data_IF_508474328461
#
_entry.id   IF_508474328461
#
_cell.length_a   1.000
_cell.length_b   1.000
_cell.length_c   1.000
_cell.angle_alpha   90.00
_cell.angle_beta   90.00
_cell.angle_gamma   90.00
#
_symmetry.space_group_name_H-M   'P 1'
#
loop_
_entity.id
_entity.type
_entity.pdbx_description
1 polymer ?
#
# COMPACT_ATOMS: atom_id res chain seq x y z
N UNK A 1 33.96 -5.04 0.91
CA UNK A 1 33.47 -3.81 0.44
C UNK A 1 31.59 -4.85 0.88
N UNK A 2 31.14 -3.73 2.35
CA UNK A 2 29.87 -4.20 2.88
C UNK A 2 28.96 -3.72 2.13
N UNK A 3 27.86 -4.46 1.86
CA UNK A 3 26.61 -4.30 1.35
C UNK A 3 25.69 -3.11 1.85
N UNK A 4 26.18 -3.42 3.27
CA UNK A 4 25.67 -2.32 4.41
C UNK A 4 26.17 -0.77 4.30
N UNK A 5 27.01 -0.52 3.01
CA UNK A 5 27.37 1.03 2.98
C UNK A 5 28.34 1.41 4.49
N UNK A 6 29.25 2.75 4.19
CA UNK A 6 29.77 3.05 5.45
C UNK A 6 29.06 3.62 6.25
N UNK A 7 29.47 4.11 7.59
CA UNK A 7 29.05 4.50 8.99
C UNK A 7 28.34 5.44 8.87
N UNK A 8 29.27 6.50 8.33
CA UNK A 8 28.27 7.67 7.67
C UNK A 8 26.95 7.68 7.18
N UNK A 9 27.33 6.66 5.85
CA UNK A 9 26.37 6.34 5.20
C UNK A 9 24.61 5.79 5.78
N UNK A 10 24.98 4.88 6.52
CA UNK A 10 24.20 4.33 7.85
C UNK A 10 23.04 6.02 8.66
N UNK A 11 24.45 6.81 9.13
CA UNK A 11 24.11 7.38 9.99
C UNK A 11 23.33 8.83 9.49
N UNK A 12 23.33 8.94 7.94
CA UNK A 12 22.73 9.94 7.33
C UNK A 12 21.21 9.36 6.43
N UNK A 13 21.31 7.78 6.24
CA UNK A 13 20.05 7.55 6.33
C UNK A 13 19.22 7.13 7.05
N UNK A 14 19.77 7.09 8.81
CA UNK A 14 18.60 6.77 10.00
C UNK A 14 18.30 8.10 9.99
N UNK A 15 19.10 9.76 10.28
CA UNK A 15 18.70 10.53 10.82
C UNK A 15 17.93 11.32 9.74
N UNK A 16 18.26 11.54 8.82
CA UNK A 16 18.01 11.95 7.55
C UNK A 16 16.65 11.91 6.64
N UNK A 17 17.43 10.28 5.98
CA UNK A 17 16.73 10.00 4.96
C UNK A 17 15.42 9.71 5.30
N UNK A 18 15.59 8.67 6.43
CA UNK A 18 14.44 7.79 7.06
C UNK A 18 13.20 8.43 7.64
N UNK A 19 13.39 9.75 7.76
CA UNK A 19 12.44 10.93 8.62
C UNK A 19 11.79 11.80 7.64
N UNK A 20 12.52 11.84 6.49
CA UNK A 20 12.31 12.92 4.94
C UNK A 20 11.31 11.82 4.58
N UNK A 21 11.67 10.18 4.32
CA UNK A 21 10.94 9.13 4.01
C UNK A 21 9.32 9.04 4.16
N UNK A 22 8.95 9.28 5.57
CA UNK A 22 7.75 8.97 6.18
C UNK A 22 7.53 10.17 5.84
N UNK A 23 7.59 11.16 6.18
CA UNK A 23 7.13 13.01 6.32
C UNK A 23 6.45 12.70 4.59
N UNK A 24 7.47 12.94 3.65
CA UNK A 24 7.06 12.61 2.35
C UNK A 24 5.80 11.18 2.23
N UNK A 25 5.69 10.52 2.23
CA UNK A 25 4.41 9.11 2.26
C UNK A 25 3.37 9.73 2.75
N UNK A 26 3.15 10.09 4.42
CA UNK A 26 2.00 11.09 5.09
C UNK A 26 1.83 12.03 4.12
N UNK A 27 2.59 13.60 3.52
CA UNK A 27 1.76 13.99 2.71
C UNK A 27 0.75 13.57 1.07
N UNK A 28 1.52 12.53 1.13
CA UNK A 28 0.93 11.49 0.35
C UNK A 28 -0.68 10.63 0.26
N UNK A 29 -0.65 10.54 1.56
CA UNK A 29 -1.81 9.57 1.74
C UNK A 29 -3.66 10.12 1.28
N UNK A 30 -3.53 11.59 1.47
CA UNK A 30 -5.05 11.83 0.66
C UNK A 30 -5.13 11.47 -0.55
N UNK A 31 -4.09 11.44 -1.65
CA UNK A 31 -4.33 10.98 -2.69
C UNK A 31 -4.31 9.56 -3.62
N UNK A 32 -4.56 8.83 -1.91
CA UNK A 32 -4.38 7.15 -1.95
C UNK A 32 -5.87 6.59 -0.95
N UNK A 33 -6.73 7.29 -0.68
CA UNK A 33 -7.22 6.97 0.17
C UNK A 33 -8.81 6.73 -0.73
N UNK A 34 -9.32 5.52 -0.25
CA UNK A 34 -10.42 4.82 -0.79
C UNK A 34 -11.55 5.97 -0.74
N UNK A 35 -12.70 6.34 -2.36
CA UNK A 35 -13.34 6.61 -2.24
C UNK A 35 -13.37 8.22 -2.25
N UNK A 36 -11.74 9.22 -2.03
CA UNK A 36 -12.15 10.43 -1.55
C UNK A 36 -11.24 10.76 -2.96
N UNK A 37 -11.79 10.04 -4.19
CA UNK A 37 -11.74 10.58 -5.34
C UNK A 37 -12.80 11.92 -5.41
N UNK A 38 -13.28 12.64 -4.85
CA UNK A 38 -14.11 13.69 -5.90
C UNK A 38 -13.95 13.13 -7.26
N UNK A 39 -15.08 12.82 -7.65
CA UNK A 39 -15.71 12.88 -8.87
C UNK A 39 -15.60 14.24 -8.99
N UNK A 40 -14.74 15.08 -9.07
CA UNK A 40 -14.65 16.70 -9.79
C UNK A 40 -14.74 16.32 -11.25
N UNK A 41 -15.61 16.75 -11.70
CA UNK A 41 -16.20 15.95 -13.40
C UNK A 41 -14.58 16.78 -14.57
N UNK A 42 -13.24 16.64 -14.39
CA UNK A 42 -12.61 16.49 -15.23
C UNK A 42 -12.71 15.27 -15.83
N UNK A 43 -13.86 15.20 -16.47
CA UNK A 43 -14.31 13.57 -17.17
C UNK A 43 -13.33 13.52 -17.81
N UNK A 44 -12.68 12.04 -17.66
CA UNK A 44 -11.88 11.26 -18.72
C UNK A 44 -12.21 11.15 -19.93
N UNK A 45 -12.37 11.96 -20.71
CA UNK A 45 -12.97 11.85 -21.91
C UNK A 45 -12.49 10.52 -22.89
N UNK A 46 -11.57 9.79 -22.93
CA UNK A 46 -11.10 8.59 -22.93
C UNK A 46 -11.07 7.33 -22.59
N UNK A 47 -10.96 6.07 -22.56
CA UNK A 47 -10.31 4.82 -22.12
C UNK A 47 -8.86 5.30 -21.50
N UNK A 48 -8.21 6.47 -22.19
CA UNK A 48 -6.64 6.01 -22.16
C UNK A 48 -6.13 7.15 -20.94
N UNK A 49 -7.17 7.90 -20.20
CA UNK A 49 -7.14 8.90 -19.76
C UNK A 49 -7.67 8.01 -18.25
N UNK A 50 -8.24 7.49 -18.19
CA UNK A 50 -8.58 6.58 -17.16
C UNK A 50 -7.88 5.78 -16.83
N UNK A 51 -7.03 4.87 -18.10
CA UNK A 51 -5.63 3.98 -17.66
C UNK A 51 -5.07 4.86 -17.06
N UNK A 52 -4.37 5.72 -16.96
CA UNK A 52 -3.60 6.44 -17.17
C UNK A 52 -3.69 7.34 -15.55
N UNK A 53 -4.75 7.69 -15.27
CA UNK A 53 -5.26 7.83 -13.56
C UNK A 53 -5.23 6.81 -12.49
N UNK A 54 -5.80 5.73 -13.07
CA UNK A 54 -5.91 4.35 -12.38
C UNK A 54 -3.99 4.08 -12.24
N UNK A 55 -3.24 3.89 -13.59
CA UNK A 55 -1.82 3.98 -13.13
C UNK A 55 -0.82 4.64 -12.37
N UNK A 56 -1.43 5.96 -12.18
CA UNK A 56 -0.63 6.82 -11.20
C UNK A 56 -1.17 6.79 -9.83
N UNK A 57 -2.53 6.39 -10.10
CA UNK A 57 -2.76 6.04 -8.31
C UNK A 57 -2.12 4.76 -7.96
N UNK A 58 -2.27 3.95 -8.85
CA UNK A 58 -1.64 2.31 -8.34
C UNK A 58 -0.62 2.60 -7.86
N UNK A 59 0.37 3.44 -8.52
CA UNK A 59 2.02 3.79 -8.42
C UNK A 59 2.25 3.89 -6.70
N UNK A 60 0.95 5.21 -6.64
CA UNK A 60 1.35 5.93 -5.23
C UNK A 60 0.86 4.81 -4.35
N UNK A 61 -0.32 4.30 -4.48
CA UNK A 61 -0.69 3.22 -3.44
C UNK A 61 0.88 2.21 -2.94
N UNK A 62 0.84 1.73 -4.49
CA UNK A 62 2.14 0.48 -4.23
C UNK A 62 3.72 1.58 -3.59
N UNK A 63 3.85 2.37 -3.65
CA UNK A 63 4.76 3.44 -3.71
C UNK A 63 4.54 3.38 -1.72
N UNK A 64 3.77 3.86 -0.97
CA UNK A 64 3.14 3.67 0.35
C UNK A 64 2.93 2.51 0.99
N UNK A 65 2.81 1.41 0.34
CA UNK A 65 2.85 0.46 0.67
C UNK A 65 4.12 -0.28 0.78
N UNK A 66 5.18 0.19 0.08
CA UNK A 66 6.30 -0.63 0.35
C UNK A 66 7.12 0.32 1.06
N UNK A 67 6.71 1.44 1.38
CA UNK A 67 7.16 2.67 2.24
C UNK A 67 6.65 2.07 4.15
N UNK A 68 5.86 1.11 4.27
CA UNK A 68 5.69 0.91 5.57
C UNK A 68 6.60 -0.72 6.00
N UNK A 69 6.90 -1.54 5.33
CA UNK A 69 7.22 -2.51 5.67
C UNK A 69 8.75 -1.73 5.73
N UNK A 70 9.54 -1.26 4.86
CA UNK A 70 10.78 0.04 5.03
C UNK A 70 10.62 0.63 7.04
N UNK A 71 9.92 1.10 6.95
CA UNK A 71 9.56 1.30 8.56
C UNK A 71 9.82 0.38 9.54
N UNK A 72 8.90 -0.47 9.79
CA UNK A 72 8.99 -1.57 10.47
C UNK A 72 10.83 -2.03 9.90
N UNK A 73 11.30 -2.36 8.68
CA UNK A 73 12.51 -3.00 8.96
C UNK A 73 13.61 -1.83 9.36
N UNK A 74 13.24 -0.56 9.55
CA UNK A 74 14.30 0.33 10.81
C UNK A 74 13.89 0.02 12.44
N UNK A 75 12.70 -0.07 12.88
CA UNK A 75 12.21 -0.68 13.77
C UNK A 75 13.10 -1.88 14.06
N UNK A 76 12.78 -3.00 13.26
CA UNK A 76 13.47 -4.20 13.94
C UNK A 76 15.03 -4.31 13.77
N UNK A 77 15.61 -3.37 12.75
CA UNK A 77 17.01 -4.02 12.30
C UNK A 77 17.84 -2.69 13.12
N UNK A 78 17.33 -1.51 13.36
CA UNK A 78 18.01 -0.15 14.08
C UNK A 78 17.36 0.13 15.74
N UNK A 79 16.44 -0.62 15.98
CA UNK A 79 16.32 -0.15 17.32
C UNK A 79 15.51 1.42 17.49
N UNK A 80 14.91 1.25 16.23
CA UNK A 80 14.04 2.75 16.04
C UNK A 80 12.87 2.66 16.51
N UNK A 81 12.26 3.76 16.89
CA UNK A 81 11.14 4.03 17.45
C UNK A 81 9.86 3.63 16.03
N UNK A 82 8.77 3.43 16.17
CA UNK A 82 8.34 3.44 15.07
C UNK A 82 7.68 4.89 14.93
N UNK A 83 7.72 4.90 13.49
CA UNK A 83 7.43 6.56 12.69
C UNK A 83 6.10 6.41 11.68
N UNK A 84 5.62 5.06 11.87
CA UNK A 84 4.37 5.06 11.50
C UNK A 84 3.40 3.95 12.16
N UNK A 85 1.76 4.60 12.12
CA UNK A 85 0.88 4.06 13.11
C UNK A 85 0.14 3.64 12.12
N UNK A 86 -1.32 2.21 12.42
CA UNK A 86 -1.75 1.50 11.76
C UNK A 86 -2.90 2.48 11.85
N UNK A 87 -3.37 3.71 12.64
CA UNK A 87 -4.31 4.41 12.03
C UNK A 87 -4.29 5.40 11.46
N UNK A 88 -2.92 5.73 11.01
CA UNK A 88 -2.36 6.74 9.96
C UNK A 88 -2.36 6.20 8.34
N UNK A 89 -2.88 4.42 8.14
CA UNK A 89 -2.22 3.49 7.21
C UNK A 89 -3.96 3.29 6.68
N UNK A 90 -4.62 4.78 6.45
CA UNK A 90 -5.90 4.91 5.17
C UNK A 90 -5.73 4.92 3.84
N UNK A 91 -4.99 4.85 3.13
CA UNK A 91 -4.71 4.32 2.31
C UNK A 91 -5.28 3.12 1.52
N UNK A 92 -5.37 3.09 -0.08
CA UNK A 92 -5.99 1.75 -0.03
C UNK A 92 -5.25 0.69 -0.22
N UNK A 93 -5.50 -0.34 -0.71
CA UNK A 93 -4.81 -1.42 -0.74
C UNK A 93 -4.48 -1.72 -2.51
N UNK A 94 -3.12 -2.29 -2.91
CA UNK A 94 -2.35 -2.51 -4.13
C UNK A 94 -3.90 -3.47 -4.72
N UNK A 95 -3.84 -3.24 -6.21
CA UNK A 95 -4.74 -4.31 -7.07
C UNK A 95 -3.47 -5.79 -7.14
N UNK A 96 -4.01 -6.68 -8.10
CA UNK A 96 -3.38 -7.84 -8.12
C UNK A 96 -2.42 -6.97 -9.21
N UNK A 97 -0.94 -7.88 -9.52
CA UNK A 97 0.31 -7.35 -9.98
C UNK A 97 -0.30 -7.36 -11.55
N UNK A 98 -0.72 -8.55 -11.73
CA UNK A 98 -1.79 -8.86 -13.51
C UNK A 98 -2.55 -7.63 -13.91
N UNK A 99 -3.39 -7.33 -13.08
CA UNK A 99 -3.59 -5.96 -13.54
C UNK A 99 -3.02 -4.83 -13.69
N UNK A 100 -2.36 -4.52 -12.59
CA UNK A 100 -1.13 -3.08 -12.40
C UNK A 100 -0.73 -3.56 -14.08
N UNK A 101 0.11 -4.59 -14.35
CA UNK A 101 1.02 -5.06 -15.51
C UNK A 101 0.33 -4.65 -16.50
N UNK A 102 -0.57 -4.16 -17.23
CA UNK A 102 -1.56 -4.38 -17.98
C UNK A 102 -0.91 -3.31 -19.09
N UNK A 103 -0.30 -4.01 -20.02
CA UNK A 103 0.30 -3.19 -21.74
C UNK A 103 -0.19 -1.52 -22.36
N UNK A 104 -1.47 -1.63 -21.91
CA UNK A 104 -1.99 -0.33 -22.60
C UNK A 104 -3.81 -0.42 -22.37
N UNK A 105 -4.71 0.25 -22.14
CA UNK A 105 -5.39 0.84 -22.09
C UNK A 105 -6.79 -0.15 -22.19
N UNK A 106 -6.67 -0.84 -22.98
CA UNK A 106 -7.57 -2.02 -23.63
C UNK A 106 -7.25 -3.07 -22.71
N UNK A 107 -6.16 -3.67 -22.57
CA UNK A 107 -5.70 -4.65 -22.34
C UNK A 107 -6.42 -4.78 -20.09
N UNK A 108 -6.02 -3.35 -20.03
CA UNK A 108 -6.14 -2.93 -18.70
C UNK A 108 -8.06 -2.94 -18.25
N UNK A 109 -8.37 -2.46 -19.26
CA UNK A 109 -10.13 -2.53 -19.23
C UNK A 109 -10.80 -4.29 -19.17
N UNK A 110 -10.28 -4.53 -20.27
CA UNK A 110 -10.47 -6.15 -20.21
C UNK A 110 -9.99 -6.89 -18.94
N UNK A 111 -9.50 -6.83 -18.26
CA UNK A 111 -8.81 -7.44 -16.62
C UNK A 111 -9.91 -6.13 -15.88
N UNK A 112 -9.88 -5.33 -16.09
CA UNK A 112 -11.09 -4.90 -14.80
C UNK A 112 -12.45 -5.08 -15.02
N UNK A 113 -12.84 -5.52 -16.14
CA UNK A 113 -14.51 -5.96 -16.38
C UNK A 113 -14.34 -7.60 -16.07
N UNK A 114 -12.94 -8.31 -16.18
CA UNK A 114 -12.83 -9.38 -15.56
C UNK A 114 -12.59 -9.78 -13.96
N UNK A 115 -12.14 -8.74 -13.41
CA UNK A 115 -12.25 -8.32 -12.37
C UNK A 115 -13.41 -8.15 -11.29
N UNK A 116 -14.33 -7.47 -11.88
CA UNK A 116 -15.84 -7.12 -11.64
C UNK A 116 -16.31 -8.32 -11.07
N UNK A 117 -16.24 -8.88 -11.37
CA UNK A 117 -16.86 -10.17 -10.64
C UNK A 117 -16.01 -10.94 -9.71
N UNK A 118 -14.72 -10.24 -9.01
CA UNK A 118 -14.35 -10.96 -8.57
C UNK A 118 -13.71 -10.29 -7.02
N UNK A 119 -13.38 -8.95 -7.75
CA UNK A 119 -12.41 -7.83 -6.96
C UNK A 119 -13.08 -6.69 -5.97
N UNK A 120 -14.70 -6.24 -5.94
CA UNK A 120 -15.60 -5.47 -5.73
C UNK A 120 -15.36 -5.33 -3.73
N UNK A 121 -14.77 -6.71 -3.18
CA UNK A 121 -14.59 -6.04 -1.75
C UNK A 121 -13.33 -6.20 -1.29
N UNK A 122 -12.04 -5.76 -2.20
CA UNK A 122 -11.04 -5.15 -1.75
C UNK A 122 -11.03 -3.52 -2.16
N UNK A 123 -11.72 -2.88 -3.05
CA UNK A 123 -11.53 -1.68 -3.38
C UNK A 123 -11.44 -0.92 -2.67
N UNK A 124 -12.25 -1.03 -1.86
CA UNK A 124 -12.71 0.17 -0.44
C UNK A 124 -11.78 0.26 1.33
N UNK A 125 -11.38 -1.21 0.74
CA UNK A 125 -10.58 -1.51 2.21
C UNK A 125 -9.36 -0.77 2.32
N UNK A 126 -8.88 -0.28 3.48
CA UNK A 126 -7.82 0.26 3.58
C UNK A 126 -7.06 -0.38 4.30
N UNK A 127 -5.31 -0.02 4.65
CA UNK A 127 -4.51 -1.12 4.78
C UNK A 127 -4.48 -1.38 6.41
N UNK A 128 -5.03 -0.02 7.29
CA UNK A 128 -5.50 -0.10 8.64
C UNK A 128 -6.65 -0.72 8.76
N UNK A 129 -7.47 -1.03 8.12
CA UNK A 129 -8.76 -1.75 8.40
C UNK A 129 -7.96 -3.38 8.31
N UNK A 130 -7.81 -3.61 7.25
CA UNK A 130 -6.75 -5.17 6.79
C UNK A 130 -6.13 -5.53 8.21
N UNK A 131 -5.13 -4.67 8.70
CA UNK A 131 -4.90 -5.52 9.97
C UNK A 131 -5.56 -5.47 10.46
N UNK A 132 -6.77 -4.68 10.97
CA UNK A 132 -7.74 -4.42 12.59
C UNK A 132 -8.50 -5.43 12.14
N UNK A 133 -8.84 -6.16 11.08
CA UNK A 133 -9.24 -7.65 10.60
C UNK A 133 -8.99 -8.84 11.03
N UNK A 134 -7.65 -8.63 10.56
CA UNK A 134 -6.72 -10.13 11.11
C UNK A 134 -6.25 -10.01 12.41
N UNK A 135 -6.40 -8.88 13.42
CA UNK A 135 -6.02 -9.24 14.52
C UNK A 135 -7.50 -9.14 15.57
N UNK A 136 -8.52 -9.20 14.97
CA UNK A 136 -9.78 -9.82 15.58
C UNK A 136 -9.87 -11.15 15.55
N UNK A 137 -10.65 -11.64 16.76
CA UNK A 137 -10.48 -13.39 16.72
C UNK A 137 -11.72 -14.04 16.02
N UNK A 138 -12.57 -13.33 15.61
CA UNK A 138 -14.02 -13.25 14.67
C UNK A 138 -13.74 -12.66 13.62
N UNK A 139 -12.86 -13.56 12.48
CA UNK A 139 -12.51 -13.15 11.29
C UNK A 139 -13.39 -14.35 10.24
N UNK A 140 -14.82 -13.58 10.26
CA UNK A 140 -15.74 -14.30 9.08
C UNK A 140 -15.19 -14.99 7.41
N UNK A 141 -15.84 -15.58 7.35
CA UNK A 141 -15.65 -16.31 5.72
C UNK A 141 -15.44 -15.22 4.66
N UNK A 142 -16.14 -14.27 4.65
CA UNK A 142 -16.28 -12.92 4.14
C UNK A 142 -15.42 -11.99 4.09
N UNK A 143 -14.58 -12.30 4.83
CA UNK A 143 -13.21 -11.65 5.07
C UNK A 143 -12.33 -12.33 4.69
N UNK A 144 -11.81 -13.66 5.06
CA UNK A 144 -11.13 -14.61 4.71
C UNK A 144 -10.93 -14.46 3.21
N UNK A 145 -11.78 -14.23 2.23
CA UNK A 145 -12.31 -14.24 0.89
C UNK A 145 -11.33 -12.81 0.31
N UNK A 146 -11.50 -11.52 1.53
CA UNK A 146 -10.66 -10.66 0.89
C UNK A 146 -9.39 -10.83 0.87
N UNK A 147 -8.50 -11.56 2.19
CA UNK A 147 -7.07 -11.91 1.84
C UNK A 147 -6.52 -12.51 0.93
N UNK A 148 -7.69 -13.68 0.68
CA UNK A 148 -7.30 -14.71 -0.67
C UNK A 148 -7.21 -13.93 -1.76
N UNK A 149 -7.53 -12.87 -1.84
CA UNK A 149 -7.53 -11.73 -3.34
C UNK A 149 -6.36 -10.90 -3.09
N UNK A 150 -6.13 -11.03 -2.25
CA UNK A 150 -4.81 -9.88 -1.63
C UNK A 150 -3.60 -10.15 -2.62
N UNK A 151 -2.86 -8.93 -3.30
CA UNK A 151 -1.91 -9.05 -3.53
C UNK A 151 -1.06 -9.52 -2.68
N UNK A 152 0.78 -10.47 -3.16
CA UNK A 152 1.40 -10.89 -1.95
C UNK A 152 2.05 -9.39 -1.51
N UNK A 153 1.91 -8.52 -2.33
CA UNK A 153 2.37 -6.82 -1.23
C UNK A 153 1.68 -6.42 -0.50
N UNK A 154 -0.06 -6.31 -0.61
CA UNK A 154 -0.43 -6.10 0.74
C UNK A 154 -0.17 -7.26 1.52
N UNK A 155 -0.28 -8.21 1.72
CA UNK A 155 0.24 -9.39 2.58
C UNK A 155 1.30 -9.06 3.10
N UNK A 156 2.35 -9.21 2.39
CA UNK A 156 3.47 -9.02 3.00
C UNK A 156 3.56 -7.33 3.48
N UNK A 157 2.70 -6.13 3.42
CA UNK A 157 2.86 -5.37 4.48
C UNK A 157 1.78 -5.43 5.55
N UNK A 158 1.05 -6.38 5.56
CA UNK A 158 0.46 -7.23 7.06
C UNK A 158 0.80 -7.63 7.36
N UNK A 159 2.25 -8.40 7.10
CA UNK A 159 2.54 -9.32 7.70
C UNK A 159 3.83 -8.05 8.50
N UNK A 160 4.11 -7.45 8.07
CA UNK A 160 4.88 -6.52 8.06
C UNK A 160 4.67 -6.04 10.01
N UNK A 161 3.32 -5.88 9.85
CA UNK A 161 2.71 -4.96 11.12
C UNK A 161 3.19 -5.77 12.08
N UNK A 162 2.40 -7.31 12.31
CA UNK A 162 3.23 -8.09 13.31
C UNK A 162 4.82 -8.58 13.77
N UNK A 163 5.44 -7.72 13.02
CA UNK A 163 6.42 -7.94 13.33
C UNK A 163 7.24 -6.68 14.68
N UNK A 164 6.43 -5.73 14.17
CA UNK A 164 6.46 -4.65 15.17
C UNK A 164 5.93 -4.55 16.98
N UNK A 165 4.84 -5.33 16.47
CA UNK A 165 4.02 -6.05 17.61
C UNK A 165 4.59 -7.34 18.45
N UNK A 166 5.69 -7.86 18.33
CA UNK A 166 6.50 -9.13 18.63
C UNK A 166 7.62 -8.42 19.80
N UNK A 167 8.33 -7.10 18.86
CA UNK A 167 9.25 -6.23 19.84
C UNK A 167 9.01 -5.40 20.68
N UNK A 168 7.63 -5.24 21.29
CA UNK A 168 7.31 -4.84 22.20
C UNK A 168 6.59 -5.60 23.24
#
# INVERSE_FOLDING_TARGET
>A
MNWEGSTKTRLIARRTRFPDIVYVARSLYPFAMPGTSEEEPLAPCSLYDHWRAFALREKLIRTLLYTFPLVSAFVMFYNMSPRMVINELEFGLAVTDEHFSASDAEAWFMSTQAAENRAVACSQVTLSQSISMIMTEDCGATQWGIFEQMSPLNLFAIASDFGEIVLL
#
